data_IF_374266089925
#
_entry.id   IF_374266089925
#
_cell.length_a   1.000
_cell.length_b   1.000
_cell.length_c   1.000
_cell.angle_alpha   90.00
_cell.angle_beta   90.00
_cell.angle_gamma   90.00
#
_symmetry.space_group_name_H-M   'P 1'
#
loop_
_entity.id
_entity.type
_entity.pdbx_description
1 polymer ?
#
# COMPACT_ATOMS: atom_id res chain seq x y z
N UNK A 1 20.71 -0.85 8.74
CA UNK A 1 19.16 -1.34 8.82
C UNK A 1 18.45 -1.61 9.56
N UNK A 2 17.13 -0.61 10.29
CA UNK A 2 16.37 -0.55 11.64
C UNK A 2 14.87 -1.10 11.67
N UNK A 3 14.22 -1.52 12.33
CA UNK A 3 12.79 -1.27 12.29
C UNK A 3 12.50 -0.43 12.55
N UNK A 4 11.46 0.76 11.74
CA UNK A 4 11.01 2.01 12.07
C UNK A 4 10.11 1.96 13.04
N UNK A 5 9.48 2.97 13.58
CA UNK A 5 8.35 2.68 14.16
C UNK A 5 7.16 3.54 13.45
N UNK A 6 5.89 2.38 13.13
CA UNK A 6 4.62 2.69 12.46
C UNK A 6 3.82 3.41 13.26
N UNK A 7 3.22 4.90 12.77
CA UNK A 7 2.51 5.41 12.74
C UNK A 7 0.69 4.90 13.28
N UNK A 8 0.43 4.96 14.29
CA UNK A 8 -0.74 4.57 14.16
C UNK A 8 -1.99 5.50 13.31
N UNK A 9 -3.71 5.08 13.44
CA UNK A 9 -4.41 5.97 12.85
C UNK A 9 -4.26 6.97 14.07
N UNK A 10 -4.89 8.44 13.79
CA UNK A 10 -5.10 9.35 14.87
C UNK A 10 -4.08 10.29 14.69
N UNK A 11 -2.40 9.77 14.43
CA UNK A 11 -1.40 10.86 14.20
C UNK A 11 -1.32 11.62 12.54
N UNK A 12 -1.36 12.89 13.45
CA UNK A 12 -1.43 13.57 11.83
C UNK A 12 -0.65 13.93 10.22
N UNK A 13 0.66 12.92 10.84
CA UNK A 13 1.11 12.55 9.75
C UNK A 13 0.32 11.57 8.89
N UNK A 14 -0.55 10.92 8.85
CA UNK A 14 -0.94 9.81 8.08
C UNK A 14 -2.10 10.83 7.33
N UNK A 15 -2.68 12.10 7.76
CA UNK A 15 -3.95 12.62 6.74
C UNK A 15 -3.05 13.97 6.05
N UNK A 16 -1.75 14.14 6.10
CA UNK A 16 -1.41 15.51 5.06
C UNK A 16 -1.12 14.64 3.65
N UNK A 17 -0.89 15.21 2.73
CA UNK A 17 -0.06 15.21 1.24
C UNK A 17 1.12 14.82 1.80
N UNK A 18 2.00 14.11 0.87
CA UNK A 18 3.14 14.30 1.20
C UNK A 18 3.88 14.75 -0.03
N UNK A 19 4.94 15.07 0.29
CA UNK A 19 6.16 16.06 -0.68
C UNK A 19 6.87 15.00 -1.63
N UNK A 20 6.96 15.76 -2.74
CA UNK A 20 7.76 14.43 -3.69
C UNK A 20 9.03 14.28 -3.36
N UNK A 21 9.81 13.12 -3.71
CA UNK A 21 10.80 12.97 -3.35
C UNK A 21 12.14 13.77 -4.22
N UNK A 22 13.33 14.49 -3.96
CA UNK A 22 13.83 15.22 -5.18
C UNK A 22 14.74 14.83 -5.75
N UNK A 23 15.65 13.28 -5.04
CA UNK A 23 16.66 12.80 -5.20
C UNK A 23 16.62 11.82 -4.49
N UNK A 24 15.75 11.05 -5.79
CA UNK A 24 15.70 9.38 -5.35
C UNK A 24 16.88 8.37 -5.32
N UNK A 25 17.97 9.02 -5.58
CA UNK A 25 19.19 8.42 -5.68
C UNK A 25 19.87 8.57 -4.25
N UNK A 26 19.78 9.95 -3.54
CA UNK A 26 20.16 10.37 -2.43
C UNK A 26 20.68 9.20 -1.28
N UNK A 27 21.55 8.95 -0.64
CA UNK A 27 21.90 8.33 0.22
C UNK A 27 20.84 8.16 1.60
N UNK A 28 20.23 9.05 2.18
CA UNK A 28 19.13 9.13 2.91
C UNK A 28 17.72 8.55 2.65
N UNK A 29 17.46 8.79 1.25
CA UNK A 29 16.57 7.81 1.01
C UNK A 29 16.72 6.56 0.71
N UNK A 30 17.69 6.25 -0.33
CA UNK A 30 17.93 4.70 0.18
C UNK A 30 17.89 4.02 1.43
N UNK A 31 18.59 4.31 2.38
CA UNK A 31 18.41 4.20 3.55
C UNK A 31 17.10 3.59 4.16
N UNK A 32 16.42 4.64 3.90
CA UNK A 32 14.77 4.99 4.59
C UNK A 32 14.02 3.32 3.33
N UNK A 33 14.74 3.78 2.37
CA UNK A 33 14.10 2.57 1.56
C UNK A 33 14.22 1.00 2.09
N UNK A 34 15.76 1.58 2.54
CA UNK A 34 15.97 -0.05 3.16
C UNK A 34 15.50 -0.87 4.70
N UNK A 35 15.64 0.15 5.68
CA UNK A 35 14.55 0.11 6.62
C UNK A 35 13.18 -0.35 6.54
N UNK A 36 12.59 0.32 5.74
CA UNK A 36 11.08 0.21 5.75
C UNK A 36 11.10 -0.78 4.84
N UNK A 37 12.02 -1.58 4.14
CA UNK A 37 11.36 -2.79 3.64
C UNK A 37 11.76 -4.11 4.80
N UNK A 38 12.87 -3.92 5.31
CA UNK A 38 12.98 -4.35 6.73
C UNK A 38 11.44 -4.30 8.13
N UNK A 39 11.22 -2.79 7.96
CA UNK A 39 10.02 -2.74 8.61
C UNK A 39 8.58 -3.55 8.40
N UNK A 40 8.72 -3.32 6.53
CA UNK A 40 7.39 -4.12 5.99
C UNK A 40 7.22 -5.69 6.10
N UNK A 41 8.68 -6.30 6.39
CA UNK A 41 8.71 -7.83 6.27
C UNK A 41 8.57 -7.83 8.43
N UNK A 42 9.23 -7.55 8.89
CA UNK A 42 8.48 -7.85 10.55
C UNK A 42 7.78 -7.61 10.81
N UNK A 43 7.04 -6.36 10.30
CA UNK A 43 5.65 -6.41 10.36
C UNK A 43 4.01 -7.19 9.73
N UNK A 44 4.59 -8.05 8.96
CA UNK A 44 4.34 -8.84 8.11
C UNK A 44 3.48 -8.67 7.13
N UNK A 45 3.53 -7.45 7.03
CA UNK A 45 3.01 -6.24 5.39
C UNK A 45 3.14 -6.95 4.27
N UNK A 46 2.26 -6.41 3.09
CA UNK A 46 2.92 -6.44 1.82
C UNK A 46 2.75 -4.98 1.49
N UNK A 47 3.10 -3.86 2.10
CA UNK A 47 2.42 -2.44 1.70
C UNK A 47 3.35 -2.18 2.80
N UNK A 48 3.83 -0.86 2.67
CA UNK A 48 4.34 0.52 3.55
C UNK A 48 4.85 1.81 2.76
N UNK A 49 4.01 2.85 3.19
CA UNK A 49 4.29 4.12 2.58
C UNK A 49 4.90 4.91 3.51
N UNK A 50 6.25 5.88 3.06
CA UNK A 50 6.90 6.56 3.69
C UNK A 50 5.91 7.50 5.04
N UNK A 51 4.82 8.11 4.87
CA UNK A 51 4.15 8.90 6.01
C UNK A 51 4.22 7.66 6.90
N UNK A 52 4.02 6.23 7.19
CA UNK A 52 3.56 5.85 8.17
C UNK A 52 4.73 5.42 9.09
N UNK A 53 5.97 5.79 8.23
CA UNK A 53 6.92 5.79 9.47
C UNK A 53 7.71 7.27 9.47
N UNK A 54 7.02 8.14 9.58
CA UNK A 54 6.61 9.56 9.97
C UNK A 54 7.55 10.30 8.99
N UNK A 55 7.74 9.76 7.63
CA UNK A 55 8.30 10.58 6.55
C UNK A 55 7.63 10.93 4.89
N UNK A 56 6.53 12.22 5.66
CA UNK A 56 6.04 12.58 4.36
C UNK A 56 6.18 13.17 3.23
N UNK A 57 6.83 11.74 2.33
CA UNK A 57 7.54 12.06 0.98
C UNK A 57 6.94 10.79 0.13
N UNK A 58 6.92 11.10 -1.05
CA UNK A 58 5.96 10.12 -1.78
C UNK A 58 6.54 9.29 -2.47
N UNK A 59 6.74 8.00 -1.29
CA UNK A 59 7.70 6.76 -1.73
C UNK A 59 6.66 6.03 -0.58
N UNK A 60 6.78 4.74 -1.64
CA UNK A 60 6.09 3.67 -0.40
C UNK A 60 6.59 2.06 -0.80
N UNK A 61 6.95 1.27 -0.15
CA UNK A 61 7.67 0.05 -0.40
C UNK A 61 6.39 -1.36 -0.50
N UNK A 62 6.77 -2.23 -1.64
CA UNK A 62 5.44 -3.17 -1.57
C UNK A 62 6.17 -4.75 -2.14
N UNK A 63 5.39 -5.70 -1.98
CA UNK A 63 5.32 -6.46 -2.96
C UNK A 63 4.28 -7.02 -2.80
N UNK A 64 4.49 -8.61 -3.51
CA UNK A 64 2.98 -9.37 -4.18
C UNK A 64 3.09 -10.57 -3.85
N UNK A 65 3.02 -11.54 -2.74
CA UNK A 65 3.22 -12.69 -2.35
C UNK A 65 2.35 -13.60 -3.37
N UNK A 66 3.92 -14.55 -3.65
CA UNK A 66 3.11 -16.16 -4.18
C UNK A 66 1.91 -16.54 -3.51
N UNK A 67 0.55 -16.87 -3.99
CA UNK A 67 -1.06 -17.43 -3.99
C UNK A 67 -1.96 -16.24 -2.89
N UNK A 68 -1.29 -14.95 -3.28
CA UNK A 68 -2.15 -14.24 -3.02
C UNK A 68 -3.03 -13.69 -4.42
N UNK A 69 -2.75 -14.17 -5.04
CA UNK A 69 -2.90 -13.16 -6.64
C UNK A 69 -4.66 -14.20 -6.64
N UNK A 70 -5.79 -13.08 -7.67
CA UNK A 70 -7.12 -13.34 -7.81
C UNK A 70 -6.59 -14.53 -9.02
N UNK A 71 -7.78 -14.95 -9.57
CA UNK A 71 -7.49 -15.56 -10.94
C UNK A 71 -7.60 -15.16 -12.03
N UNK A 72 -7.04 -13.71 -12.37
CA UNK A 72 -6.81 -12.97 -13.01
C UNK A 72 -5.29 -12.95 -13.50
N UNK A 73 -5.03 -13.17 -14.79
CA UNK A 73 -4.00 -13.79 -14.92
C UNK A 73 -2.58 -12.81 -15.70
N UNK A 74 -3.00 -11.51 -15.31
CA UNK A 74 -2.43 -10.43 -15.23
C UNK A 74 -1.79 -10.07 -13.71
N UNK A 75 -2.55 -10.78 -12.97
CA UNK A 75 -2.40 -10.36 -11.26
C UNK A 75 -0.88 -11.25 -11.05
N UNK A 76 0.18 -10.74 -11.56
CA UNK A 76 1.56 -11.21 -10.94
C UNK A 76 1.96 -11.01 -9.76
N UNK A 77 3.02 -12.42 -8.93
CA UNK A 77 3.46 -12.03 -8.09
C UNK A 77 4.61 -10.84 -8.03
N UNK A 78 5.04 -10.00 -7.45
CA UNK A 78 6.20 -9.06 -7.33
C UNK A 78 7.00 -9.46 -5.93
N UNK A 79 8.74 -9.14 -5.91
CA UNK A 79 9.47 -9.36 -5.11
C UNK A 79 9.64 -7.74 -4.26
N UNK A 80 9.98 -8.05 -3.19
CA UNK A 80 10.07 -6.85 -2.62
C UNK A 80 10.74 -5.33 -3.85
N UNK A 81 9.81 -4.38 -3.77
CA UNK A 81 9.76 -3.14 -4.75
C UNK A 81 10.26 -1.77 -3.75
N UNK A 82 10.26 -1.10 -4.47
CA UNK A 82 9.95 0.62 -4.25
C UNK A 82 9.38 1.15 -5.64
N UNK A 83 8.68 1.91 -4.83
CA UNK A 83 7.80 2.76 -6.24
C UNK A 83 8.30 4.57 -5.17
N UNK A 84 8.91 5.59 -5.94
CA UNK A 84 9.05 6.84 -5.94
C UNK A 84 8.42 7.64 -6.21
N UNK A 85 7.68 8.90 -6.29
CA UNK A 85 6.90 9.73 -7.17
C UNK A 85 5.89 8.80 -7.66
N UNK A 86 5.04 7.87 -7.48
CA UNK A 86 3.93 7.49 -7.71
C UNK A 86 3.03 8.44 -8.74
N UNK A 87 2.80 7.89 -9.99
CA UNK A 87 1.56 8.25 -10.43
C UNK A 87 1.07 7.22 -11.10
N UNK A 88 -0.59 6.94 -10.44
CA UNK A 88 -1.26 6.31 -10.68
C UNK A 88 -2.93 6.43 -11.48
N UNK A 89 -3.24 5.51 -12.73
CA UNK A 89 -3.92 5.74 -13.74
C UNK A 89 -4.98 4.78 -13.59
N UNK A 90 -6.66 4.67 -13.10
CA UNK A 90 -7.23 3.95 -12.76
C UNK A 90 -7.86 3.58 -14.44
N UNK A 91 -7.71 2.35 -15.18
CA UNK A 91 -7.80 2.01 -16.33
C UNK A 91 -9.96 1.24 -16.00
N UNK A 92 -10.49 2.11 -16.80
CA UNK A 92 -12.07 1.94 -16.37
C UNK A 92 -12.76 1.63 -15.19
N UNK A 93 -14.32 1.44 -15.65
CA UNK A 93 -14.92 1.88 -14.44
C UNK A 93 -14.70 0.93 -13.14
N UNK A 94 -14.38 -0.36 -13.66
CA UNK A 94 -15.01 -1.54 -12.90
C UNK A 94 -13.99 -1.35 -11.44
N UNK A 95 -15.12 -1.79 -10.71
CA UNK A 95 -14.65 -1.85 -9.28
C UNK A 95 -14.22 -3.41 -8.63
N UNK A 96 -13.79 -3.90 -7.98
CA UNK A 96 -13.68 -5.00 -6.93
C UNK A 96 -14.04 -4.56 -5.32
N UNK A 97 -14.96 -4.94 -4.76
CA UNK A 97 -14.65 -5.21 -3.20
C UNK A 97 -13.99 -6.09 -2.50
N UNK A 98 -13.02 -6.10 -1.61
CA UNK A 98 -11.84 -6.43 -1.30
C UNK A 98 -11.61 -5.97 0.45
N UNK A 99 -11.43 -6.89 1.14
CA UNK A 99 -10.69 -6.76 2.07
C UNK A 99 -9.30 -6.65 2.52
N UNK A 100 -9.12 -5.08 3.13
CA UNK A 100 -7.68 -4.54 3.01
C UNK A 100 -7.93 -4.71 4.90
N UNK A 101 -6.12 -4.86 5.19
CA UNK A 101 -5.76 -3.85 6.52
C UNK A 101 -4.73 -3.27 6.18
N UNK A 102 -4.52 -2.57 7.33
CA UNK A 102 -3.57 -1.45 7.41
C UNK A 102 -2.63 -2.03 8.47
N UNK A 103 -0.91 -2.03 8.30
CA UNK A 103 -0.19 -1.54 9.52
C UNK A 103 0.08 -0.40 10.40
N UNK A 104 -0.84 0.50 9.89
CA UNK A 104 -1.27 1.86 11.05
C UNK A 104 -2.93 1.82 11.40
N UNK A 105 -3.24 0.50 11.15
CA UNK A 105 -4.79 0.51 12.08
C UNK A 105 -5.02 -1.09 12.02
N UNK A 106 -3.98 -1.73 13.51
CA UNK A 106 -3.46 -2.87 13.72
C UNK A 106 -4.64 -3.58 13.93
N UNK A 107 -5.21 -4.99 13.52
CA UNK A 107 -6.18 -5.79 14.52
C UNK A 107 -7.72 -5.61 13.74
N UNK A 108 -7.54 -4.02 12.56
CA UNK A 108 -9.16 -3.85 11.66
C UNK A 108 -8.73 -4.29 10.56
N UNK A 109 -10.24 -4.58 9.75
CA UNK A 109 -9.83 -5.12 8.53
C UNK A 109 -11.99 -4.50 7.95
N UNK A 110 -11.12 -3.91 6.67
CA UNK A 110 -12.78 -3.78 6.01
C UNK A 110 -12.82 -3.70 4.34
N UNK A 111 -14.04 -4.20 4.02
CA UNK A 111 -14.14 -4.27 2.98
C UNK A 111 -13.82 -2.96 1.78
N UNK A 112 -13.02 -2.73 0.81
CA UNK A 112 -12.91 -1.49 0.17
C UNK A 112 -12.67 -1.50 -1.16
N UNK A 113 -13.90 -0.89 -2.08
CA UNK A 113 -13.70 -0.81 -3.01
C UNK A 113 -12.59 -0.45 -4.27
N UNK A 114 -11.99 -1.36 -4.94
CA UNK A 114 -11.18 -0.41 -5.88
C UNK A 114 -10.89 -0.83 -6.97
N UNK A 115 -10.44 -0.09 -7.94
CA UNK A 115 -9.90 -0.73 -9.66
C UNK A 115 -9.69 -1.86 -9.38
N UNK A 116 -10.21 -2.39 -10.80
CA UNK A 116 -9.27 -4.11 -11.33
C UNK A 116 -8.28 -4.09 -11.91
N UNK A 117 -8.42 -3.30 -12.48
CA UNK A 117 -7.22 -2.58 -13.44
C UNK A 117 -6.77 -0.99 -13.28
N UNK A 118 -5.32 -0.95 -12.99
CA UNK A 118 -4.65 0.32 -13.11
C UNK A 118 -3.16 -0.09 -13.91
N UNK A 119 -3.13 1.36 -13.86
CA UNK A 119 -1.35 1.75 -14.99
C UNK A 119 -0.67 2.58 -14.00
N UNK A 120 0.64 2.18 -13.55
CA UNK A 120 1.28 2.59 -12.79
C UNK A 120 2.74 3.02 -12.70
N UNK A 121 3.56 4.51 -13.02
CA UNK A 121 4.50 4.93 -13.14
C UNK A 121 5.30 5.26 -11.66
N UNK A 122 6.56 5.35 -11.97
CA UNK A 122 7.25 5.96 -10.83
C UNK A 122 8.53 5.90 -11.08
N UNK A 123 9.64 5.97 -10.00
CA UNK A 123 11.25 5.44 -10.47
C UNK A 123 11.30 4.67 -9.42
N UNK A 124 12.53 3.72 -9.50
CA UNK A 124 13.55 3.17 -8.58
C UNK A 124 14.41 4.13 -7.69
N UNK A 125 15.47 3.68 -6.42
CA UNK A 125 15.92 4.40 -6.51
C UNK A 125 17.56 4.47 -7.00
N UNK A 126 17.84 4.20 -8.40
CA UNK A 126 18.34 4.03 -9.45
C UNK A 126 18.21 4.96 -10.24
N UNK A 127 17.42 5.37 -9.84
CA UNK A 127 15.88 6.91 -11.33
C UNK A 127 16.05 5.91 -12.48
N UNK A 128 15.80 4.29 -12.54
CA UNK A 128 15.10 3.74 -13.57
C UNK A 128 13.28 4.26 -13.38
N UNK A 129 13.04 4.12 -14.95
CA UNK A 129 11.70 4.63 -14.65
C UNK A 129 10.74 2.88 -14.68
N UNK A 130 9.72 2.76 -13.35
CA UNK A 130 9.24 1.68 -13.14
C UNK A 130 7.61 2.31 -13.94
N UNK A 131 7.38 1.39 -15.10
CA UNK A 131 5.58 1.32 -15.75
C UNK A 131 5.26 -0.16 -15.84
N UNK A 132 4.35 -0.25 -15.04
CA UNK A 132 3.78 -1.81 -15.22
C UNK A 132 1.57 -1.24 -15.26
N UNK A 133 0.98 -2.24 -15.99
CA UNK A 133 -0.20 -1.79 -16.10
C UNK A 133 -0.72 -3.58 -15.26
N UNK A 134 -1.40 -3.31 -14.21
CA UNK A 134 -1.67 -4.78 -13.66
C UNK A 134 -2.85 -4.32 -12.74
N UNK A 135 -3.54 -5.87 -12.39
CA UNK A 135 -4.98 -6.57 -12.07
C UNK A 135 -5.03 -7.26 -10.39
N UNK A 136 -6.09 -6.73 -9.87
CA UNK A 136 -6.17 -8.15 -8.70
C UNK A 136 -5.29 -7.60 -7.58
N UNK A 137 -4.82 -8.30 -7.03
CA UNK A 137 -4.10 -8.04 -5.78
C UNK A 137 -3.54 -7.05 -5.89
N UNK A 138 -2.56 -6.97 -6.80
CA UNK A 138 -1.21 -5.95 -6.66
C UNK A 138 -2.11 -4.82 -7.33
N UNK A 139 -2.93 -4.57 -8.11
CA UNK A 139 -3.66 -3.31 -7.92
C UNK A 139 -3.83 -2.82 -6.67
N UNK A 140 -4.85 -3.66 -5.70
CA UNK A 140 -5.25 -2.98 -4.85
C UNK A 140 -4.05 -2.61 -3.54
N UNK A 141 -2.97 -3.46 -3.62
CA UNK A 141 -1.87 -2.80 -2.69
C UNK A 141 -1.27 -1.19 -3.22
N UNK A 142 -0.79 -1.22 -4.37
CA UNK A 142 -0.37 0.40 -5.71
C UNK A 142 -1.89 1.12 -4.79
N UNK A 143 -2.44 0.94 -4.79
CA UNK A 143 -3.90 2.07 -4.52
C UNK A 143 -4.18 2.24 -3.37
N UNK A 144 -3.84 1.05 -2.66
CA UNK A 144 -3.52 1.36 -0.87
C UNK A 144 -2.80 2.38 -0.34
N UNK A 145 -1.35 2.01 -0.99
CA UNK A 145 -0.13 2.97 -0.49
C UNK A 145 -0.26 3.78 -1.29
N UNK A 146 -0.64 4.02 -2.53
CA UNK A 146 -0.95 5.13 -3.01
C UNK A 146 -1.50 6.35 -2.28
N UNK A 147 -2.68 5.89 -2.09
CA UNK A 147 -4.06 6.68 -0.95
C UNK A 147 -2.78 7.39 0.23
N UNK A 148 -1.97 6.26 0.80
CA UNK A 148 -1.33 6.78 2.18
C UNK A 148 -0.58 8.37 1.56
N UNK A 149 -0.01 8.35 0.66
CA UNK A 149 0.92 9.46 0.48
C UNK A 149 0.14 10.55 -0.38
N UNK A 150 -1.49 10.78 0.31
CA UNK A 150 -2.41 11.85 -0.28
C UNK A 150 -3.24 11.88 1.26
N UNK A 151 -2.68 11.75 1.78
CA UNK A 151 -3.32 11.19 3.24
C UNK A 151 -4.55 11.01 3.81
N UNK A 152 -5.08 9.54 3.05
CA UNK A 152 -6.05 8.84 3.14
C UNK A 152 -5.67 7.42 3.57
N UNK A 153 -6.55 7.70 4.13
CA UNK A 153 -6.77 5.65 5.14
C UNK A 153 -7.80 4.82 4.73
N UNK A 154 -7.18 3.51 4.08
CA UNK A 154 -8.73 2.91 3.71
C UNK A 154 -10.19 2.77 4.54
N UNK A 155 -10.19 3.43 5.81
CA UNK A 155 -11.58 3.60 6.16
C UNK A 155 -12.07 4.58 6.00
N UNK A 156 -11.37 5.72 5.38
CA UNK A 156 -12.31 6.66 4.40
C UNK A 156 -12.82 6.04 3.04
N UNK A 157 -12.12 4.93 2.32
CA UNK A 157 -12.74 4.71 0.94
C UNK A 157 -14.19 3.53 1.15
N UNK A 158 -14.41 3.23 2.64
CA UNK A 158 -15.79 2.20 2.83
C UNK A 158 -16.93 2.86 2.50
N UNK A 159 -17.55 1.52 2.01
CA UNK A 159 -19.08 2.19 1.52
C UNK A 159 -20.02 1.53 2.48
N UNK A 160 -19.69 0.76 3.05
CA UNK A 160 -20.72 -0.55 4.21
C UNK A 160 -19.82 0.01 5.23
N UNK A 161 -20.15 0.48 6.71
CA UNK A 161 -19.44 0.38 7.90
C UNK A 161 -19.67 -1.22 8.23
N UNK A 162 -21.09 -2.22 7.90
CA UNK A 162 -21.41 -3.46 8.41
C UNK A 162 -20.17 -4.46 7.69
N UNK A 163 -19.09 -4.15 6.82
CA UNK A 163 -17.53 -4.67 6.31
C UNK A 163 -16.64 -4.03 6.97
N UNK A 164 -16.70 -3.74 8.41
CA UNK A 164 -15.56 -2.85 9.41
C UNK A 164 -15.82 -3.62 10.25
N UNK A 165 -14.48 -4.22 11.29
CA UNK A 165 -14.53 -5.14 12.26
C UNK A 165 -13.35 -5.24 12.53
N UNK A 166 -12.97 -6.08 13.78
CA UNK A 166 -11.90 -6.59 14.11
C UNK A 166 -11.48 -7.78 13.63
N UNK A 167 -10.46 -8.35 12.72
CA UNK A 167 -10.24 -9.12 12.22
C UNK A 167 -10.35 -11.07 13.08
N UNK A 168 -10.23 -10.69 14.23
CA UNK A 168 -10.75 -12.09 14.84
C UNK A 168 -12.12 -12.08 14.86
N UNK A 169 -13.05 -11.37 14.72
CA UNK A 169 -14.27 -11.41 14.66
C UNK A 169 -14.89 -11.81 13.63
N UNK A 170 -13.92 -11.27 12.59
CA UNK A 170 -14.41 -11.27 10.94
C UNK A 170 -14.33 -12.65 10.77
N UNK A 171 -12.90 -13.24 11.25
CA UNK A 171 -12.68 -14.78 10.88
C UNK A 171 -13.78 -15.61 11.70
N UNK A 172 -13.94 -15.53 13.08
CA UNK A 172 -15.24 -16.04 13.42
C UNK A 172 -16.10 -16.41 12.50
N UNK A 173 -16.79 -15.11 12.06
CA UNK A 173 -18.39 -15.08 11.46
C UNK A 173 -17.76 -15.50 9.88
N UNK A 174 -16.98 -15.89 9.42
CA UNK A 174 -16.77 -16.56 8.31
C UNK A 174 -16.67 -15.38 6.72
N UNK A 175 -16.26 -14.33 7.24
CA UNK A 175 -16.21 -13.20 5.99
C UNK A 175 -15.61 -12.96 5.17
N UNK A 176 -14.29 -14.07 5.59
CA UNK A 176 -13.53 -14.22 3.87
C UNK A 176 -13.42 -15.88 3.32
N UNK A 177 -15.39 -15.56 3.19
CA UNK A 177 -15.27 -17.04 2.23
C UNK A 177 -15.91 -16.42 1.53
#
# INVERSE_FOLDING_TARGET
MAILKIARMGNPVLLQKCSPVVDPGAPDIRRLVADMMQTMEDAPGVGLAAPQVYQPLRLFVFRVPPGRQTQDPDDIPLANSVLINPEVELLGDERALGWEGCLSIPDLRAAVPRATRIRYRGTDCDGNVIEREVTGFHARIVQHEYDHLDGILYPMRMIDFRHFGFTSELDRAGADR
#
